data_IF_606658248013
#
_entry.id   IF_606658248013
#
_cell.length_a   1.000
_cell.length_b   1.000
_cell.length_c   1.000
_cell.angle_alpha   90.00
_cell.angle_beta   90.00
_cell.angle_gamma   90.00
#
_symmetry.space_group_name_H-M   'P 1'
#
loop_
_entity.id
_entity.type
_entity.pdbx_description
1 polymer ?
#
# COMPACT_ATOMS: atom_id res chain seq x y z
N UNK A 1 17.16 2.80 13.00
CA UNK A 1 16.85 1.23 11.57
C UNK A 1 16.53 1.45 10.49
N UNK A 2 17.06 0.95 9.71
CA UNK A 2 16.53 1.01 8.08
C UNK A 2 15.45 -0.61 7.89
N UNK A 3 14.47 0.13 6.68
CA UNK A 3 13.44 -0.64 6.48
C UNK A 3 13.92 -1.41 5.27
N UNK A 4 14.82 -1.59 4.83
CA UNK A 4 15.36 -2.74 4.12
C UNK A 4 14.39 -2.80 2.61
N UNK A 5 13.35 -1.62 2.57
CA UNK A 5 12.55 -2.00 1.73
C UNK A 5 12.70 -1.20 0.02
N UNK A 6 12.75 -1.72 -0.91
CA UNK A 6 12.20 -1.06 -2.39
C UNK A 6 12.26 0.53 -2.14
N UNK A 7 11.51 1.17 -1.49
CA UNK A 7 11.30 2.66 -1.40
C UNK A 7 12.48 3.40 -1.13
N UNK A 8 12.82 2.45 0.27
CA UNK A 8 13.58 2.85 1.23
C UNK A 8 15.31 3.03 -0.31
N UNK A 9 14.93 1.91 -0.47
CA UNK A 9 16.64 1.67 -1.85
C UNK A 9 16.18 2.79 -3.00
N UNK A 10 15.26 2.56 -3.87
CA UNK A 10 15.07 3.84 -4.78
C UNK A 10 15.63 5.43 -3.95
N UNK A 11 14.92 5.99 -2.87
CA UNK A 11 15.29 7.42 -2.45
C UNK A 11 16.60 6.95 -2.15
N UNK A 12 17.25 6.37 -1.65
CA UNK A 12 18.48 6.18 -0.93
C UNK A 12 19.75 6.10 -2.37
N UNK A 13 18.95 5.48 -3.34
CA UNK A 13 19.97 5.39 -4.52
C UNK A 13 20.10 7.00 -5.32
N UNK A 14 19.69 8.08 -4.96
CA UNK A 14 19.00 9.47 -6.05
C UNK A 14 17.82 9.34 -6.40
N UNK A 15 17.32 7.92 -7.20
CA UNK A 15 16.29 7.25 -8.38
C UNK A 15 14.93 8.35 -7.71
N UNK A 16 14.64 8.43 -9.14
CA UNK A 16 12.74 9.33 -8.62
C UNK A 16 12.24 7.99 -8.48
N UNK A 17 11.51 8.43 -7.26
CA UNK A 17 10.26 7.03 -6.23
C UNK A 17 8.85 7.81 -7.01
N UNK A 18 7.94 6.57 -7.74
CA UNK A 18 6.98 6.52 -8.14
C UNK A 18 6.64 6.26 -7.05
N UNK A 19 5.12 6.30 -6.23
CA UNK A 19 4.36 5.79 -5.74
C UNK A 19 2.62 5.73 -5.90
N UNK A 20 1.96 4.91 -5.60
CA UNK A 20 0.37 4.81 -5.89
C UNK A 20 -0.44 4.98 -4.49
N UNK A 21 -1.34 5.11 -4.43
CA UNK A 21 -1.91 4.87 -3.59
C UNK A 21 -3.73 3.97 -3.28
N UNK A 22 -3.26 3.15 -2.33
CA UNK A 22 -4.67 2.17 -2.72
C UNK A 22 -5.34 2.11 -1.17
N UNK A 23 -6.65 3.16 -1.32
CA UNK A 23 -8.01 2.79 -0.26
C UNK A 23 -8.47 1.13 0.04
N UNK A 24 -8.78 0.48 1.35
CA UNK A 24 -9.04 -0.43 1.44
C UNK A 24 -10.44 -0.31 1.29
N UNK A 25 -11.04 -1.80 0.86
CA UNK A 25 -12.83 -1.28 0.76
C UNK A 25 -13.85 -1.24 1.72
N UNK A 26 -14.79 -0.57 1.71
CA UNK A 26 -15.88 -0.96 3.01
C UNK A 26 -16.48 -2.13 3.19
N UNK A 27 -16.01 -3.51 2.92
CA UNK A 27 -16.59 -4.82 2.62
C UNK A 27 -15.06 -5.72 3.16
N UNK A 28 -15.43 -6.74 3.44
CA UNK A 28 -14.31 -8.12 3.42
C UNK A 28 -13.54 -8.59 2.30
N UNK A 29 -13.98 -7.70 1.19
CA UNK A 29 -13.35 -8.41 -0.01
C UNK A 29 -12.08 -8.21 -0.29
N UNK A 30 -11.42 -9.26 -0.21
CA UNK A 30 -9.93 -9.18 -0.89
C UNK A 30 -9.76 -8.96 -2.27
N UNK A 31 -10.97 -9.18 -3.13
CA UNK A 31 -10.11 -8.98 -4.47
C UNK A 31 -10.35 -7.54 -5.26
N UNK A 32 -11.01 -6.74 -4.15
CA UNK A 32 -10.91 -5.17 -4.62
C UNK A 32 -9.40 -4.76 -4.28
N UNK A 33 -9.02 -5.38 -3.52
CA UNK A 33 -7.52 -5.06 -2.93
C UNK A 33 -6.53 -5.75 -4.14
N UNK A 34 -6.79 -7.18 -4.44
CA UNK A 34 -5.87 -7.79 -5.24
C UNK A 34 -5.82 -7.17 -6.85
N UNK A 35 -6.60 -6.82 -7.02
CA UNK A 35 -7.19 -5.84 -8.60
C UNK A 35 -6.49 -4.74 -8.83
N UNK A 36 -6.70 -4.08 -7.91
CA UNK A 36 -6.08 -2.55 -7.72
C UNK A 36 -4.21 -2.88 -7.21
N UNK A 37 -4.13 -3.59 -6.79
CA UNK A 37 -2.19 -4.06 -6.59
C UNK A 37 -2.05 -4.60 -8.14
N UNK A 38 -2.56 -5.76 -8.21
CA UNK A 38 -2.62 -5.94 -9.84
C UNK A 38 -2.13 -5.01 -11.08
N UNK A 39 -2.75 -4.09 -11.13
CA UNK A 39 -2.29 -2.81 -11.87
C UNK A 39 -1.77 -1.83 -11.36
N UNK A 40 -1.23 -1.89 -9.90
CA UNK A 40 -0.11 -1.17 -9.59
C UNK A 40 1.26 -1.92 -9.70
N UNK A 41 1.09 -2.80 -9.89
CA UNK A 41 2.26 -3.65 -10.27
C UNK A 41 3.39 -3.36 -11.15
N UNK A 42 4.43 -3.38 -10.93
CA UNK A 42 5.27 -3.01 -12.32
C UNK A 42 5.44 -1.60 -12.55
N UNK A 43 4.18 -0.81 -11.84
CA UNK A 43 3.88 0.66 -12.18
C UNK A 43 4.53 1.54 -11.29
N UNK A 44 4.40 0.93 -10.00
CA UNK A 44 4.85 2.05 -8.65
C UNK A 44 5.81 1.06 -8.14
N UNK A 45 7.49 1.22 -7.26
CA UNK A 45 8.16 1.51 -6.39
C UNK A 45 7.31 0.66 -4.86
N UNK A 46 6.24 1.64 -4.53
CA UNK A 46 5.07 1.17 -3.37
C UNK A 46 4.10 1.62 -3.47
N UNK A 47 3.40 0.82 -2.96
CA UNK A 47 1.23 1.75 -2.46
C UNK A 47 0.99 2.41 -1.08
N UNK A 48 0.87 3.07 -0.74
CA UNK A 48 0.20 4.00 0.03
C UNK A 48 -1.23 3.03 0.39
N UNK A 49 -1.24 2.54 1.27
CA UNK A 49 -2.31 1.47 2.25
C UNK A 49 -2.92 2.85 2.97
N UNK A 50 -3.81 3.76 3.06
CA UNK A 50 -4.49 4.83 3.30
C UNK A 50 -5.78 3.74 4.69
N UNK A 51 -5.52 4.61 5.84
CA UNK A 51 -6.03 4.23 7.24
C UNK A 51 -7.13 4.84 7.63
N UNK A 52 -8.55 4.19 7.50
CA UNK A 52 -9.83 4.91 7.76
C UNK A 52 -10.14 6.22 7.00
N UNK A 53 -9.83 6.08 5.50
CA UNK A 53 -9.92 7.41 4.39
C UNK A 53 -11.57 7.58 5.29
N UNK A 54 -11.53 9.46 5.00
CA UNK A 54 -12.78 9.76 5.60
C UNK A 54 -13.35 9.56 7.01
N UNK A 55 -12.64 8.92 8.13
CA UNK A 55 -13.11 8.02 9.34
C UNK A 55 -14.22 7.25 9.09
N UNK A 56 -14.19 6.49 7.84
CA UNK A 56 -14.96 5.44 7.51
C UNK A 56 -14.29 4.39 7.99
N UNK A 57 -15.15 3.06 8.30
CA UNK A 57 -14.66 1.96 9.03
C UNK A 57 -14.39 1.21 7.57
N UNK A 58 -13.60 0.31 7.43
CA UNK A 58 -13.36 0.13 5.83
C UNK A 58 -12.04 -1.44 7.03
N UNK A 59 -11.52 -2.13 5.61
CA UNK A 59 -11.05 -3.39 5.75
C UNK A 59 -9.40 -2.72 6.29
N UNK A 60 -9.13 -3.79 7.54
CA UNK A 60 -8.13 -3.16 7.90
C UNK A 60 -6.84 -2.62 6.89
N UNK A 61 -6.42 -1.51 7.33
CA UNK A 61 -5.08 -1.13 6.24
C UNK A 61 -3.50 -2.46 6.38
N UNK A 62 -3.78 -2.73 7.49
CA UNK A 62 -2.75 -3.36 7.64
C UNK A 62 -3.27 -5.22 7.10
N UNK A 63 -4.33 -5.47 7.30
CA UNK A 63 -5.09 -6.53 6.37
C UNK A 63 -4.71 -6.05 4.60
N UNK A 64 -5.26 -4.88 4.10
CA UNK A 64 -5.18 -4.47 2.98
C UNK A 64 -3.49 -4.73 2.43
N UNK A 65 -2.64 -4.15 3.25
CA UNK A 65 -1.03 -4.25 3.02
C UNK A 65 -0.72 -5.53 2.40
N UNK A 66 -0.89 -6.46 3.47
CA UNK A 66 -0.31 -8.15 3.88
C UNK A 66 -0.79 -8.32 2.11
N UNK A 67 -2.72 -8.32 1.26
CA UNK A 67 -3.28 -8.88 0.21
C UNK A 67 -2.02 -8.08 -0.67
N UNK A 68 -1.59 -6.95 -1.02
CA UNK A 68 -0.82 -6.29 -1.48
C UNK A 68 -0.09 -6.69 -2.20
N UNK A 69 0.76 -7.12 -0.80
CA UNK A 69 2.49 -7.51 -0.95
C UNK A 69 2.32 -9.03 -0.84
N UNK A 70 1.00 -9.99 -0.87
CA UNK A 70 0.99 -10.84 -1.19
C UNK A 70 0.88 -11.31 -3.59
N UNK A 71 0.20 -9.70 -3.86
CA UNK A 71 0.30 -9.60 -5.26
C UNK A 71 1.60 -9.29 -6.00
N UNK A 72 2.65 -8.98 -5.03
CA UNK A 72 3.96 -8.64 -4.83
C UNK A 72 4.66 -6.89 -5.21
N UNK A 73 3.39 -6.68 -4.78
CA UNK A 73 3.73 -4.52 -4.27
C UNK A 73 4.24 -4.73 -3.11
N UNK A 74 4.88 -3.54 -2.86
CA UNK A 74 5.56 -3.19 -1.67
C UNK A 74 4.36 -2.11 -0.78
N UNK A 75 3.70 -2.45 0.18
CA UNK A 75 2.94 -1.29 1.00
C UNK A 75 3.41 -0.51 2.06
N UNK A 76 2.94 0.18 2.07
CA UNK A 76 3.13 1.66 2.94
C UNK A 76 2.06 1.64 3.81
N UNK A 77 2.08 1.32 4.80
CA UNK A 77 0.84 1.22 5.74
C UNK A 77 1.19 2.62 6.31
N UNK A 78 0.08 2.97 6.15
CA UNK A 78 -0.58 4.73 7.13
C UNK A 78 -1.15 4.60 8.08
N UNK A 79 -1.25 4.97 9.30
CA UNK A 79 -1.73 4.79 10.25
C UNK A 79 -2.07 7.08 11.09
N UNK A 80 -3.52 6.63 11.15
CA UNK A 80 -3.79 7.91 11.63
C UNK A 80 -4.18 7.73 13.29
N UNK A 81 -3.70 8.63 14.27
CA UNK A 81 -3.67 8.92 15.91
C UNK A 81 -5.32 9.95 16.40
N UNK A 82 -6.16 9.57 15.25
CA UNK A 82 -7.23 11.13 15.63
C UNK A 82 -7.91 10.38 17.30
#
# INVERSE_FOLDING_TARGET
MKSGSNLERVLTSGGFAVTGELGPPKNSDPEVVRSKARLLRGNVDAVNITDCQTAIVRMSSIGAGLIAQSEGVEPVIQMTCR
#
